data_IF_975198394439
#
_entry.id   IF_975198394439
#
_cell.length_a   1.000
_cell.length_b   1.000
_cell.length_c   1.000
_cell.angle_alpha   90.00
_cell.angle_beta   90.00
_cell.angle_gamma   90.00
#
_symmetry.space_group_name_H-M   'P 1'
#
loop_
_entity.id
_entity.type
_entity.pdbx_description
1 polymer ?
#
# COMPACT_ATOMS: atom_id res chain seq x y z
N UNK A 1 9.13 -1.86 1.21
CA UNK A 1 9.26 -2.81 0.25
C UNK A 1 8.05 -3.67 0.71
N UNK A 2 6.94 -3.56 -0.53
CA UNK A 2 6.02 -4.93 -0.28
C UNK A 2 6.65 -6.45 -1.03
N UNK A 3 6.84 -7.55 0.10
CA UNK A 3 7.54 -8.25 -0.46
C UNK A 3 6.48 -9.24 -1.40
N UNK A 4 6.75 -9.63 -2.41
CA UNK A 4 5.45 -10.11 -3.32
C UNK A 4 5.83 -11.60 -3.10
N UNK A 5 5.12 -11.97 -2.61
CA UNK A 5 5.22 -13.20 -2.18
C UNK A 5 4.24 -14.29 -3.45
N UNK A 6 4.80 -15.36 -3.63
CA UNK A 6 3.86 -16.52 -4.70
C UNK A 6 2.47 -16.46 -4.01
N UNK A 7 1.42 -16.67 -4.80
CA UNK A 7 0.36 -16.70 -4.55
C UNK A 7 -0.14 -18.54 -3.37
N UNK A 8 1.05 -19.34 -3.99
CA UNK A 8 0.96 -20.35 -3.06
C UNK A 8 1.84 -20.25 -1.44
N UNK A 9 2.45 -19.08 -1.64
CA UNK A 9 2.87 -19.00 0.10
C UNK A 9 2.42 -17.61 0.39
N UNK A 10 1.14 -16.60 0.53
CA UNK A 10 0.24 -16.12 0.90
C UNK A 10 0.47 -16.16 2.15
N UNK A 11 1.10 -15.29 3.19
CA UNK A 11 0.93 -15.70 4.65
C UNK A 11 -0.80 -15.64 4.80
N UNK A 12 -1.12 -16.60 5.83
CA UNK A 12 -2.98 -16.32 5.59
C UNK A 12 -3.02 -15.17 6.90
N UNK A 13 -4.20 -14.18 6.76
CA UNK A 13 -4.79 -13.73 8.04
C UNK A 13 -6.20 -14.63 8.68
N UNK A 14 -6.16 -14.21 9.51
CA UNK A 14 -7.32 -14.90 10.59
C UNK A 14 -8.42 -14.69 10.17
N UNK A 15 -9.01 -13.41 10.04
CA UNK A 15 -10.35 -12.99 9.28
C UNK A 15 -10.78 -13.03 8.02
N UNK A 16 -9.82 -13.82 7.04
CA UNK A 16 -9.84 -13.50 5.07
C UNK A 16 -10.44 -14.81 5.14
N UNK A 17 -11.62 -14.47 4.71
CA UNK A 17 -12.25 -15.76 3.78
C UNK A 17 -10.83 -17.07 2.74
N UNK A 18 -11.41 -17.90 2.66
CA UNK A 18 -10.07 -18.36 1.69
C UNK A 18 -10.52 -18.35 0.42
N UNK A 19 -8.98 -17.93 -0.12
CA UNK A 19 -8.47 -17.49 -0.67
C UNK A 19 -9.37 -18.09 -2.02
N UNK A 20 -9.83 -17.64 -3.39
CA UNK A 20 -10.23 -18.14 -4.62
C UNK A 20 -9.04 -18.72 -5.39
N UNK A 21 -8.84 -19.67 -5.32
CA UNK A 21 -7.46 -20.26 -6.24
C UNK A 21 -8.05 -20.26 -7.59
N UNK A 22 -9.29 -19.66 -7.98
CA UNK A 22 -9.96 -19.89 -9.16
C UNK A 22 -9.78 -18.96 -10.28
N UNK A 23 -10.62 -18.76 -11.32
CA UNK A 23 -10.26 -17.95 -12.31
C UNK A 23 -10.27 -16.42 -12.28
N UNK A 24 -11.22 -16.06 -11.00
CA UNK A 24 -11.58 -14.78 -11.01
C UNK A 24 -10.41 -14.09 -10.20
N UNK A 25 -9.35 -14.46 -9.42
CA UNK A 25 -8.13 -13.54 -9.60
C UNK A 25 -7.21 -13.92 -10.31
N UNK A 26 -7.07 -14.31 -11.04
CA UNK A 26 -6.25 -14.73 -12.50
C UNK A 26 -6.99 -13.26 -13.63
N UNK A 27 -8.40 -13.48 -13.87
CA UNK A 27 -9.09 -12.97 -14.51
C UNK A 27 -8.96 -11.35 -14.09
N UNK A 28 -8.97 -11.01 -12.52
CA UNK A 28 -8.72 -9.35 -11.89
C UNK A 28 -7.17 -8.72 -11.87
N UNK A 29 -5.97 -9.63 -11.75
CA UNK A 29 -4.66 -9.55 -12.69
C UNK A 29 -4.31 -9.65 -14.01
N UNK A 30 -5.36 -10.45 -14.91
CA UNK A 30 -5.02 -9.73 -16.32
C UNK A 30 -6.11 -8.29 -16.69
N UNK A 31 -6.85 -8.14 -15.54
CA UNK A 31 -7.37 -6.79 -16.01
C UNK A 31 -6.32 -5.50 -15.47
N UNK A 32 -5.91 -5.57 -14.44
CA UNK A 32 -5.05 -4.75 -13.90
C UNK A 32 -3.87 -4.73 -14.94
N UNK A 33 -2.92 -6.10 -15.34
CA UNK A 33 -2.01 -5.84 -16.28
C UNK A 33 -1.85 -5.23 -17.34
N UNK A 34 -3.46 -5.58 -17.91
CA UNK A 34 -3.89 -4.58 -19.59
C UNK A 34 -4.34 -3.42 -19.36
N UNK A 35 -4.85 -2.91 -18.35
CA UNK A 35 -4.79 -1.34 -18.35
C UNK A 35 -3.25 -0.82 -17.81
N UNK A 36 -2.14 -1.39 -16.97
CA UNK A 36 -0.43 -1.08 -16.74
C UNK A 36 -0.05 -0.90 -18.39
N UNK A 37 -0.34 -1.96 -19.13
CA UNK A 37 -0.14 -2.11 -20.30
C UNK A 37 -0.80 -1.00 -21.21
N UNK A 38 -1.60 -0.44 -21.14
CA UNK A 38 -2.59 0.92 -21.85
C UNK A 38 -1.78 2.07 -21.57
N UNK A 39 -2.05 2.34 -20.06
CA UNK A 39 -2.08 3.87 -19.39
C UNK A 39 -0.64 4.02 -19.28
N UNK A 40 0.51 2.80 -19.03
CA UNK A 40 1.82 2.80 -18.66
C UNK A 40 2.23 2.59 -17.35
N UNK A 41 3.51 1.39 -17.05
CA UNK A 41 3.65 0.67 -16.19
C UNK A 41 3.52 1.68 -14.77
N UNK A 42 2.44 0.95 -14.15
CA UNK A 42 2.46 1.52 -12.47
C UNK A 42 1.31 2.31 -12.54
N UNK A 43 0.39 2.44 -13.86
CA UNK A 43 -0.77 3.48 -13.70
C UNK A 43 -2.31 2.94 -12.62
N UNK A 44 -1.69 1.75 -12.19
CA UNK A 44 -3.30 1.07 -11.86
C UNK A 44 -2.45 0.10 -10.55
N UNK A 45 -2.50 0.02 -9.29
CA UNK A 45 -1.39 -0.67 -8.62
C UNK A 45 -2.26 -0.85 -7.08
N UNK A 46 -2.25 -1.29 -6.21
CA UNK A 46 -2.13 -1.88 -5.16
C UNK A 46 -2.03 -0.92 -4.08
N UNK A 47 -2.69 -0.18 -3.18
CA UNK A 47 -2.93 0.35 -1.75
C UNK A 47 -1.26 1.56 -1.53
N UNK A 48 -0.72 1.92 -3.33
CA UNK A 48 0.47 2.44 -2.14
C UNK A 48 0.61 3.90 -3.97
N UNK A 49 0.65 4.99 -3.29
CA UNK A 49 0.51 6.34 -4.59
C UNK A 49 2.34 6.43 -4.83
N UNK A 50 2.98 6.04 -5.93
CA UNK A 50 3.93 6.48 -6.39
C UNK A 50 4.40 7.55 -5.41
N UNK A 51 5.87 7.74 -5.20
CA UNK A 51 6.47 9.18 -4.79
C UNK A 51 6.32 9.94 -5.63
N UNK A 52 5.78 11.47 -5.15
CA UNK A 52 5.85 12.70 -5.80
C UNK A 52 4.37 12.42 -6.85
N UNK A 53 3.77 11.60 -6.81
CA UNK A 53 2.11 11.15 -7.22
C UNK A 53 1.16 12.61 -6.87
N UNK A 54 0.67 13.24 -7.82
CA UNK A 54 0.00 14.81 -7.63
C UNK A 54 -0.93 14.87 -6.75
N UNK A 55 -1.93 13.36 -6.97
CA UNK A 55 -2.70 13.06 -5.55
C UNK A 55 -2.20 11.67 -4.63
N UNK A 56 -1.15 11.72 -4.63
CA UNK A 56 -0.59 11.57 -2.98
C UNK A 56 -0.91 12.43 -1.85
N UNK A 57 -1.44 12.31 -0.73
CA UNK A 57 -1.79 12.75 0.94
C UNK A 57 -0.48 13.33 0.97
N UNK A 58 -1.18 14.40 1.22
CA UNK A 58 0.12 16.07 1.49
C UNK A 58 -0.06 16.10 3.34
N UNK A 59 1.10 15.88 3.56
CA UNK A 59 0.82 15.77 5.63
C UNK A 59 1.79 16.93 5.97
N UNK A 60 2.56 18.09 5.03
CA UNK A 60 3.43 18.69 5.00
C UNK A 60 3.30 19.92 6.60
N UNK A 61 1.87 19.68 6.81
CA UNK A 61 1.48 20.85 7.91
C UNK A 61 1.07 19.91 9.23
N UNK A 62 1.65 18.84 9.31
CA UNK A 62 1.12 17.81 10.80
C UNK A 62 2.18 18.78 11.47
N UNK A 63 0.69 18.26 12.91
CA UNK A 63 1.76 18.94 14.16
C UNK A 63 2.13 17.68 14.74
N UNK A 64 3.49 17.99 15.74
CA UNK A 64 4.50 17.21 16.15
C UNK A 64 3.41 16.14 17.56
N UNK A 65 3.56 14.93 17.62
CA UNK A 65 2.89 13.88 17.61
C UNK A 65 3.10 13.60 18.84
N UNK A 66 2.51 14.45 20.08
CA UNK A 66 2.54 14.43 21.26
C UNK A 66 2.25 13.21 22.47
N UNK A 67 1.37 12.88 21.50
CA UNK A 67 0.42 11.34 22.37
C UNK A 67 1.19 10.12 21.82
N UNK A 68 2.19 10.04 20.41
CA UNK A 68 2.06 9.01 20.09
C UNK A 68 3.38 8.58 19.61
N UNK A 69 4.56 9.82 19.74
CA UNK A 69 5.77 9.50 19.58
C UNK A 69 6.61 10.33 20.81
N UNK A 70 7.39 9.45 21.25
CA UNK A 70 8.51 10.20 22.45
C UNK A 70 9.35 11.07 21.42
N UNK A 71 9.88 11.29 20.64
CA UNK A 71 10.88 12.02 19.84
C UNK A 71 10.20 12.96 18.98
N UNK A 72 8.80 13.18 19.09
CA UNK A 72 8.02 14.26 18.67
C UNK A 72 7.95 15.65 19.87
N UNK A 73 7.98 15.00 21.12
CA UNK A 73 8.54 15.72 22.65
C UNK A 73 9.02 17.02 22.58
N UNK A 74 8.79 18.32 23.43
CA UNK A 74 9.74 19.17 23.73
C UNK A 74 10.13 19.26 24.76
N UNK A 75 11.49 19.28 24.06
CA UNK A 75 12.48 19.37 25.39
C UNK A 75 13.08 20.38 26.14
N UNK A 76 12.44 20.79 27.33
CA UNK A 76 12.68 21.69 28.21
C UNK A 76 14.26 21.54 28.86
N UNK A 77 15.35 22.67 29.28
CA UNK A 77 16.26 22.92 29.44
C UNK A 77 16.45 23.95 30.67
N UNK A 78 16.58 23.02 31.52
CA UNK A 78 16.45 24.08 32.93
C UNK A 78 17.72 24.82 33.27
#
# INVERSE_FOLDING_TARGET
>A
MLDLVRPEDIPRDLFSPTPETGEKPKALMAAVDGLNSKLGKGAVGYGLAPKGAPWQMRCDNRTPSYTTSWEELPVVKA
#
